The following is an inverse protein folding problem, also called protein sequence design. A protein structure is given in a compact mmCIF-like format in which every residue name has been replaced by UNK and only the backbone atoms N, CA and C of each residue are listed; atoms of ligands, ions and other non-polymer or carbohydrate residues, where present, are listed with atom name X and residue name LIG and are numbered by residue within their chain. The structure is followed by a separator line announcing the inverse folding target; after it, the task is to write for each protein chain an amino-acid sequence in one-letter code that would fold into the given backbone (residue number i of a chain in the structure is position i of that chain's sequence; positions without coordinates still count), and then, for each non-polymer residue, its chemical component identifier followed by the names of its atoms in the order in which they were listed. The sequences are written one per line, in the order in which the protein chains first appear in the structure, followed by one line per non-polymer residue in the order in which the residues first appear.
data_IF_892106927984
#
_entry.id   IF_892106927984
#
_cell.length_a   1.000
_cell.length_b   1.000
_cell.length_c   1.000
_cell.angle_alpha   90.00
_cell.angle_beta   90.00
_cell.angle_gamma   90.00
#
_symmetry.space_group_name_H-M   'P 1'
#
loop_
_entity.id
_entity.type
_entity.pdbx_description
1 polymer ?
#
# COMPACT_ATOMS: atom_id res chain seq x y z
N UNK A 1 -19.67 7.39 35.86
CA UNK A 1 -19.66 7.30 37.52
C UNK A 1 -18.07 7.03 37.87
N UNK A 2 -17.23 7.85 38.17
CA UNK A 2 -16.63 7.63 39.22
C UNK A 2 -15.38 6.61 39.06
N UNK A 3 -14.32 6.91 38.16
CA UNK A 3 -12.74 5.97 38.09
C UNK A 3 -11.97 6.83 39.40
N UNK A 4 -11.70 5.83 40.81
CA UNK A 4 -10.65 5.85 41.53
C UNK A 4 -9.39 6.00 41.06
N UNK A 5 -8.90 6.21 41.80
CA UNK A 5 -7.20 6.69 41.65
C UNK A 5 -6.67 5.32 41.67
N UNK A 6 -5.68 4.63 41.45
CA UNK A 6 -4.71 4.10 41.88
C UNK A 6 -3.55 3.98 41.61
N UNK A 7 -2.59 3.66 42.69
CA UNK A 7 -0.89 4.22 43.04
C UNK A 7 -0.51 2.93 42.32
N UNK A 8 0.97 3.71 42.09
CA UNK A 8 1.71 2.81 41.90
C UNK A 8 2.81 1.73 42.63
N UNK A 9 2.31 0.47 41.92
CA UNK A 9 3.41 -0.51 42.30
C UNK A 9 2.67 -1.86 41.80
N UNK A 10 2.66 -2.21 40.95
CA UNK A 10 2.85 -3.82 40.19
C UNK A 10 2.72 -3.92 38.79
N UNK A 11 3.32 -4.58 37.97
CA UNK A 11 3.27 -4.50 36.50
C UNK A 11 2.27 -5.02 36.32
N UNK A 12 0.85 -4.55 36.20
CA UNK A 12 0.05 -5.10 35.15
C UNK A 12 0.35 -4.32 33.62
N UNK A 13 0.65 -5.06 33.03
CA UNK A 13 -0.12 -4.73 31.12
C UNK A 13 -1.43 -5.09 31.20
N UNK A 14 -1.57 -4.10 30.48
CA UNK A 14 -3.11 -3.63 30.14
C UNK A 14 -3.19 -4.46 28.46
N UNK A 15 -3.91 -5.86 29.03
CA UNK A 15 -4.29 -6.68 27.51
C UNK A 15 -5.27 -5.95 27.27
N UNK A 16 -5.42 -4.99 26.16
CA UNK A 16 -6.78 -4.04 25.74
C UNK A 16 -6.52 -5.32 24.39
N UNK A 17 -7.36 -6.45 24.63
CA UNK A 17 -7.59 -7.30 23.61
C UNK A 17 -8.72 -6.47 22.78
N UNK A 18 -7.75 -6.32 21.33
CA UNK A 18 -8.84 -5.56 20.36
C UNK A 18 -9.87 -6.52 20.23
N UNK A 19 -11.00 -5.55 20.16
CA UNK A 19 -12.85 -6.19 19.43
C UNK A 19 -12.40 -7.01 18.72
N UNK A 20 -13.06 -8.19 18.48
CA UNK A 20 -13.48 -8.81 17.65
C UNK A 20 -14.13 -8.02 16.23
N UNK A 21 -13.61 -7.61 15.09
CA UNK A 21 -13.78 -7.22 14.00
C UNK A 21 -14.89 -8.32 13.00
N UNK A 22 -16.15 -8.40 13.19
CA UNK A 22 -16.95 -8.68 12.58
C UNK A 22 -16.17 -9.22 10.91
N UNK A 23 -15.47 -10.70 10.53
CA UNK A 23 -15.53 -10.66 8.71
C UNK A 23 -16.19 -10.53 8.43
N UNK A 24 -16.78 -9.76 7.32
CA UNK A 24 -17.53 -9.35 6.51
C UNK A 24 -16.85 -10.81 5.75
N UNK A 25 -17.99 -11.13 5.08
CA UNK A 25 -17.92 -12.49 4.14
C UNK A 25 -18.29 -11.87 2.49
N UNK A 26 -16.78 -11.90 2.30
CA UNK A 26 -16.29 -12.19 1.03
C UNK A 26 -17.19 -12.62 0.25
N UNK A 27 -17.58 -11.56 -0.90
CA UNK A 27 -18.03 -12.28 -2.04
C UNK A 27 -17.61 -13.64 -2.60
N UNK A 28 -17.78 -14.75 -3.30
CA UNK A 28 -17.41 -15.66 -3.84
C UNK A 28 -16.06 -15.35 -5.26
N UNK A 29 -16.62 -13.82 -5.86
CA UNK A 29 -15.94 -13.64 -7.04
C UNK A 29 -15.58 -12.40 -6.78
N UNK A 30 -14.81 -11.77 -5.50
CA UNK A 30 -14.17 -10.48 -5.47
C UNK A 30 -12.58 -10.80 -5.29
N UNK A 31 -11.56 -9.61 -6.19
CA UNK A 31 -10.22 -9.97 -5.48
C UNK A 31 -10.28 -8.62 -4.50
N UNK A 32 -9.48 -9.35 -3.24
CA UNK A 32 -8.78 -8.55 -1.85
C UNK A 32 -7.50 -7.58 -2.53
N UNK A 33 -7.68 -6.58 -2.63
CA UNK A 33 -6.51 -5.89 -2.53
C UNK A 33 -6.11 -4.99 -1.65
N UNK A 34 -4.60 -5.82 -0.63
CA UNK A 34 -3.83 -4.52 -0.46
C UNK A 34 -3.14 -3.57 -0.83
N UNK A 35 -3.23 -2.35 -0.94
CA UNK A 35 -2.85 -0.91 -1.51
C UNK A 35 -2.09 -0.32 -0.25
N UNK A 36 -0.66 0.22 -0.41
CA UNK A 36 0.40 0.61 -0.10
C UNK A 36 1.10 2.29 -0.22
N UNK A 37 0.47 3.17 0.45
CA UNK A 37 1.18 4.47 -0.29
C UNK A 37 2.41 4.11 0.67
N UNK A 38 3.21 4.09 0.24
CA UNK A 38 4.97 4.34 1.36
C UNK A 38 5.37 5.32 1.80
N UNK A 39 5.36 5.88 3.41
CA UNK A 39 6.23 6.77 4.11
C UNK A 39 6.42 6.13 5.12
N UNK A 40 7.85 7.06 5.70
CA UNK A 40 8.81 6.22 6.68
C UNK A 40 7.81 7.17 7.98
N UNK A 41 7.03 8.27 7.88
CA UNK A 41 6.19 8.95 9.10
C UNK A 41 5.04 8.74 9.09
N UNK A 42 4.27 8.55 7.80
CA UNK A 42 3.33 8.06 7.76
C UNK A 42 3.52 6.82 6.38
N UNK A 43 2.30 5.75 6.52
CA UNK A 43 2.42 4.66 5.45
C UNK A 43 0.84 4.41 5.59
N UNK A 44 0.17 4.83 4.54
CA UNK A 44 -1.40 4.59 3.99
C UNK A 44 -1.49 3.33 3.76
N UNK A 45 -2.19 2.40 4.22
CA UNK A 45 -2.56 1.27 3.95
C UNK A 45 -4.27 1.20 3.90
N UNK A 46 -4.76 0.29 2.58
CA UNK A 46 -5.95 0.35 2.16
C UNK A 46 -6.06 -0.67 1.87
N UNK A 47 -7.04 -1.94 2.20
CA UNK A 47 -8.14 -2.73 2.08
C UNK A 47 -9.18 -2.80 0.83
N UNK A 48 -9.20 -3.02 0.09
CA UNK A 48 -10.43 -3.25 -0.67
C UNK A 48 -10.96 -4.46 -1.30
N UNK A 49 -12.22 -4.80 -1.16
CA UNK A 49 -12.99 -6.35 -1.96
C UNK A 49 -13.52 -5.81 -3.59
N UNK A 50 -13.47 -5.36 -4.46
CA UNK A 50 -13.45 -5.54 -5.82
C UNK A 50 -14.32 -6.75 -6.84
N UNK A 51 -15.29 -6.52 -7.43
CA UNK A 51 -15.60 -7.60 -7.93
C UNK A 51 -15.63 -7.64 -9.53
N UNK A 52 -15.62 -8.60 -10.16
CA UNK A 52 -15.47 -8.59 -12.00
C UNK A 52 -16.38 -7.95 -12.43
N UNK A 53 -17.46 -7.34 -11.73
CA UNK A 53 -18.47 -5.65 -12.23
C UNK A 53 -17.55 -4.68 -11.93
N UNK A 54 -16.50 -5.22 -11.54
CA UNK A 54 -15.51 -3.69 -10.85
C UNK A 54 -15.84 -2.53 -9.96
N UNK A 55 -16.93 -3.34 -8.91
CA UNK A 55 -17.72 -2.40 -7.65
C UNK A 55 -16.43 -2.62 -6.78
N UNK A 56 -16.28 -1.56 -6.44
CA UNK A 56 -15.05 -1.48 -4.90
C UNK A 56 -15.92 -1.78 -3.76
N UNK A 57 -15.73 -2.33 -2.67
CA UNK A 57 -16.22 -2.38 -1.41
C UNK A 57 -14.78 -2.09 -0.53
N UNK A 58 -14.84 -1.14 0.79
CA UNK A 58 -13.91 -0.74 1.61
C UNK A 58 -13.78 -2.01 2.51
N UNK A 59 -13.07 -2.28 2.92
CA UNK A 59 -12.40 -3.38 3.47
C UNK A 59 -11.73 -3.21 4.97
N UNK A 60 -10.78 -2.17 5.02
CA UNK A 60 -9.97 -1.85 5.92
C UNK A 60 -9.25 -0.45 5.13
N UNK A 61 -8.84 0.57 5.96
CA UNK A 61 -8.37 1.41 6.13
C UNK A 61 -7.43 2.09 7.31
N UNK A 62 -6.52 2.17 6.89
CA UNK A 62 -5.26 2.75 8.22
C UNK A 62 -4.52 3.55 7.80
N UNK A 63 -3.49 4.47 8.63
CA UNK A 63 -2.11 5.27 8.48
C UNK A 63 -1.45 4.73 9.74
N UNK A 64 -0.31 3.97 9.39
CA UNK A 64 0.48 3.40 10.16
C UNK A 64 1.57 4.65 10.42
N UNK A 65 2.11 5.50 11.58
CA UNK A 65 2.79 6.19 12.27
C UNK A 65 4.08 5.83 12.96
N UNK A 66 5.20 6.56 12.11
CA UNK A 66 6.45 6.09 13.80
C UNK A 66 6.70 7.92 13.41
N UNK A 67 6.93 8.09 14.86
CA UNK A 67 7.80 9.29 15.22
C UNK A 67 9.27 9.39 13.92
N UNK A 68 9.39 10.98 14.02
CA UNK A 68 10.48 11.60 12.78
C UNK A 68 11.95 10.94 13.92
N UNK A 69 12.02 10.97 15.35
CA UNK A 69 12.98 10.94 15.81
C UNK A 69 13.55 9.12 16.42
N UNK A 70 12.24 8.17 16.08
CA UNK A 70 12.51 6.90 16.50
C UNK A 70 13.85 7.02 14.95
N UNK A 71 14.75 5.95 15.64
CA UNK A 71 15.88 5.30 14.65
C UNK A 71 15.14 4.58 13.45
N UNK A 72 15.68 4.44 12.20
CA UNK A 72 15.42 4.24 11.56
C UNK A 72 14.77 2.78 11.27
N UNK A 73 15.64 1.81 11.95
CA UNK A 73 15.39 0.73 11.75
C UNK A 73 14.65 0.19 12.75
N UNK A 74 14.24 0.90 13.99
CA UNK A 74 13.19 0.79 14.70
C UNK A 74 11.81 1.08 13.69
N UNK A 75 11.78 2.29 13.23
CA UNK A 75 10.57 2.42 12.25
C UNK A 75 10.08 1.41 11.31
N UNK A 76 11.48 1.00 10.43
CA UNK A 76 11.03 -0.20 9.65
C UNK A 76 10.67 -1.15 10.03
N UNK A 77 11.00 -1.60 11.57
CA UNK A 77 10.47 -2.83 11.81
C UNK A 77 9.23 -2.98 12.64
N UNK A 78 8.80 -1.89 13.33
CA UNK A 78 7.15 -1.20 13.66
C UNK A 78 6.46 -1.24 12.34
N UNK A 79 6.97 -0.52 11.29
CA UNK A 79 6.10 -0.68 10.07
C UNK A 79 5.95 -1.73 9.30
N UNK A 80 6.98 -2.79 9.31
CA UNK A 80 7.12 -4.20 9.24
C UNK A 80 5.85 -4.91 9.58
N UNK A 81 6.20 -4.45 10.81
CA UNK A 81 4.95 -5.37 12.01
C UNK A 81 3.54 -5.29 12.02
N UNK A 82 3.41 -4.15 11.48
CA UNK A 82 2.15 -3.63 11.14
C UNK A 82 1.28 -4.16 9.87
N UNK A 83 2.20 -4.60 8.46
CA UNK A 83 2.24 -4.81 7.60
C UNK A 83 1.53 -6.30 7.30
N UNK A 84 2.55 -6.47 8.33
CA UNK A 84 2.69 -7.74 7.91
C UNK A 84 1.22 -8.60 9.08
N UNK A 85 0.56 -8.09 9.89
CA UNK A 85 -0.46 -8.43 10.89
C UNK A 85 -1.40 -8.01 9.95
N UNK A 86 -1.69 -6.63 9.09
CA UNK A 86 -2.63 -6.67 8.21
C UNK A 86 -2.66 -7.92 7.02
N UNK A 87 -1.58 -8.17 6.61
CA UNK A 87 -1.33 -9.41 5.43
C UNK A 87 -2.19 -10.40 5.94
N UNK A 88 -1.77 -10.99 7.52
CA UNK A 88 -2.44 -12.14 7.94
C UNK A 88 -3.71 -11.89 8.31
N UNK A 89 -4.02 -11.37 8.79
CA UNK A 89 -5.37 -10.79 9.45
C UNK A 89 -6.70 -10.73 8.25
N UNK A 90 -5.74 -10.03 6.97
CA UNK A 90 -7.36 -9.95 5.93
C UNK A 90 -6.96 -10.77 5.28
N UNK A 91 -5.81 -11.41 4.82
CA UNK A 91 -4.95 -12.20 3.53
C UNK A 91 -5.67 -12.23 2.13
N UNK A 92 -5.37 -10.92 1.51
CA UNK A 92 -5.48 -10.24 0.56
C UNK A 92 -4.80 -11.31 -0.50
N UNK A 93 -5.36 -11.34 -2.09
CA UNK A 93 -5.03 -11.86 -3.30
C UNK A 93 -3.90 -11.20 -3.92
N UNK A 94 -3.53 -9.88 -3.56
CA UNK A 94 -2.81 -9.18 -4.26
C UNK A 94 -1.91 -8.11 -2.83
N UNK A 95 -0.87 -7.16 -3.55
CA UNK A 95 -0.48 -6.28 -2.96
C UNK A 95 -0.42 -5.17 -4.02
N UNK A 96 -0.58 -3.83 -4.02
CA UNK A 96 -0.20 -2.80 -4.44
C UNK A 96 0.55 -2.09 -4.10
N UNK A 97 1.27 -1.10 -4.60
CA UNK A 97 2.35 -0.19 -4.06
C UNK A 97 2.45 0.93 -4.99
N UNK A 98 2.62 1.83 -4.29
CA UNK A 98 3.21 3.55 -5.31
C UNK A 98 4.59 2.80 -5.78
N UNK A 99 5.12 3.32 -7.07
CA UNK A 99 5.95 3.68 -7.59
C UNK A 99 6.98 4.64 -6.74
N UNK A 100 8.43 4.22 -6.47
CA UNK A 100 9.06 5.32 -6.40
C UNK A 100 9.68 5.85 -7.12
N UNK A 101 9.51 7.24 -7.28
CA UNK A 101 10.47 8.00 -8.44
C UNK A 101 11.12 8.69 -7.73
N UNK A 102 12.76 8.80 -8.02
CA UNK A 102 13.61 9.81 -7.46
C UNK A 102 13.82 10.80 -8.06
N UNK A 103 13.13 11.80 -8.80
CA UNK A 103 13.18 12.78 -9.82
C UNK A 103 14.02 14.12 -9.10
N UNK A 104 13.17 14.70 -7.55
CA UNK A 104 13.03 15.49 -7.24
C UNK A 104 13.73 15.77 -5.44
N UNK A 105 13.85 13.99 -4.49
CA UNK A 105 13.95 14.55 -3.74
C UNK A 105 15.10 13.09 -2.83
N UNK A 106 16.06 13.30 -3.37
CA UNK A 106 16.76 12.05 -2.96
C UNK A 106 16.77 11.27 -1.60
N UNK A 107 16.67 12.50 -0.60
CA UNK A 107 16.46 12.31 1.08
C UNK A 107 15.53 11.76 1.40
N UNK A 108 13.75 11.75 0.54
CA UNK A 108 12.68 10.94 1.47
C UNK A 108 12.73 9.87 0.64
N UNK A 109 13.08 9.81 -1.21
CA UNK A 109 12.83 8.53 -1.91
C UNK A 109 13.52 7.34 -0.88
N UNK A 110 14.66 7.68 -0.03
CA UNK A 110 15.91 6.31 0.56
C UNK A 110 14.83 5.53 1.43
N UNK A 111 14.03 6.64 2.44
CA UNK A 111 13.38 5.87 3.29
C UNK A 111 11.90 5.24 2.44
N UNK A 112 11.51 5.83 1.48
CA UNK A 112 10.54 5.61 0.73
C UNK A 112 10.38 3.97 0.39
N UNK A 113 11.81 3.94 -0.54
CA UNK A 113 12.52 2.43 -0.78
C UNK A 113 12.61 1.35 0.21
N UNK A 114 13.10 2.29 1.38
CA UNK A 114 13.30 1.26 2.01
C UNK A 114 12.07 -0.03 2.45
N UNK A 115 11.62 1.03 3.01
CA UNK A 115 9.36 0.73 3.36
C UNK A 115 8.93 -0.55 2.48
N UNK A 116 9.44 0.26 1.03
CA UNK A 116 8.66 -0.96 -0.11
C UNK A 116 9.58 -1.98 -0.23
N UNK A 117 10.79 -2.16 0.02
CA UNK A 117 11.54 -3.10 0.08
C UNK A 117 11.01 -4.22 1.39
N UNK A 118 10.78 -3.72 2.62
CA UNK A 118 10.25 -4.44 3.63
C UNK A 118 8.60 -4.90 3.18
N UNK A 119 7.85 -4.27 2.45
CA UNK A 119 6.49 -4.48 1.75
C UNK A 119 6.66 -5.99 0.87
N UNK A 120 7.70 -5.27 -0.24
CA UNK A 120 8.27 -6.20 -0.63
C UNK A 120 8.77 -8.10 -0.57
N UNK A 121 9.44 -7.95 1.01
CA UNK A 121 9.80 -9.13 1.46
C UNK A 121 8.63 -9.36 2.15
N UNK A 122 7.44 -8.87 2.36
CA UNK A 122 6.19 -9.58 4.04
C UNK A 122 5.20 -9.98 2.21
N UNK A 123 4.77 -9.52 1.25
CA UNK A 123 4.53 -9.69 0.11
C UNK A 123 4.95 -11.20 -0.23
N UNK A 124 6.52 -11.72 -0.44
CA UNK A 124 7.00 -12.81 -0.97
C UNK A 124 6.83 -13.80 -0.17
N UNK A 125 7.47 -13.58 0.88
CA UNK A 125 6.73 -14.43 2.38
C UNK A 125 5.95 -15.30 2.00
N UNK A 126 4.48 -15.01 1.83
CA UNK A 126 3.42 -14.96 1.78
C UNK A 126 2.97 -15.36 -0.05
N UNK A 127 3.64 -16.05 -0.84
CA UNK A 127 3.18 -16.13 -2.39
C UNK A 127 2.62 -14.75 -3.05
N UNK A 128 2.74 -13.68 -3.12
CA UNK A 128 1.90 -12.46 -3.39
C UNK A 128 2.28 -12.01 -4.25
N UNK A 129 1.56 -11.47 -5.16
CA UNK A 129 1.77 -10.79 -6.59
C UNK A 129 1.55 -9.21 -5.90
N UNK A 130 3.23 -8.30 -6.62
CA UNK A 130 2.88 -6.83 -6.17
C UNK A 130 3.02 -6.72 -7.19
N UNK A 131 1.89 -5.76 -7.41
CA UNK A 131 1.86 -4.45 -8.41
C UNK A 131 2.44 -3.28 -8.17
N UNK A 132 3.21 -2.66 -9.19
CA UNK A 132 3.86 -0.97 -8.85
C UNK A 132 3.17 -0.66 -9.33
N UNK A 133 2.26 0.47 -9.21
CA UNK A 133 1.73 1.67 -9.94
C UNK A 133 1.85 3.23 -9.89
N UNK A 134 2.54 3.82 -10.95
CA UNK A 134 2.30 5.42 -11.07
C UNK A 134 2.00 6.26 -10.19
N UNK A 135 2.24 7.52 -10.06
CA UNK A 135 1.13 8.07 -9.32
C UNK A 135 0.22 8.98 -10.69
N UNK A 136 0.75 9.34 -11.72
CA UNK A 136 -0.49 9.39 -13.16
C UNK A 136 -0.72 7.88 -13.54
N UNK A 137 -0.93 7.17 -13.18
CA UNK A 137 -1.58 5.54 -13.17
C UNK A 137 -2.31 5.05 -12.51
N UNK A 138 -2.51 5.60 -11.54
CA UNK A 138 -3.41 5.53 -10.21
C UNK A 138 -4.20 6.88 -10.34
N UNK A 139 -3.76 8.29 -10.38
CA UNK A 139 -4.76 9.23 -10.97
C UNK A 139 -5.83 9.18 -12.46
N UNK A 140 -5.26 8.31 -13.53
CA UNK A 140 -6.31 8.42 -14.93
C UNK A 140 -7.15 6.67 -14.16
N UNK A 141 -6.48 6.11 -13.72
CA UNK A 141 -7.89 4.86 -13.05
C UNK A 141 -8.85 5.48 -12.39
N UNK A 142 -8.64 6.72 -11.56
CA UNK A 142 -9.84 6.65 -10.46
C UNK A 142 -10.59 8.03 -11.23
N UNK A 143 -9.73 9.17 -11.77
CA UNK A 143 -10.55 10.30 -12.40
C UNK A 143 -10.97 10.29 -13.84
N UNK A 144 -10.56 9.29 -14.61
CA UNK A 144 -10.24 9.17 -15.79
C UNK A 144 -9.15 9.52 -16.51
N UNK A 145 -8.33 10.58 -16.12
CA UNK A 145 -7.70 11.46 -17.03
C UNK A 145 -6.34 11.63 -15.95
N UNK A 146 -4.92 11.60 -16.14
CA UNK A 146 -3.95 11.70 -15.63
C UNK A 146 -3.46 12.83 -14.66
N UNK A 147 -4.25 13.98 -14.97
CA UNK A 147 -3.76 15.19 -14.68
C UNK A 147 -4.63 15.39 -13.17
N UNK A 148 -5.03 14.71 -12.76
CA UNK A 148 -6.59 15.06 -11.23
C UNK A 148 -5.64 15.78 -10.45
N UNK A 149 -6.10 16.40 -9.71
CA UNK A 149 -5.30 17.10 -8.63
C UNK A 149 -5.97 16.42 -7.09
N UNK A 150 -5.12 15.92 -6.20
CA UNK A 150 -4.79 15.11 -4.83
C UNK A 150 -6.13 15.05 -4.03
N UNK A 151 -7.50 16.53 -4.52
CA UNK A 151 -8.53 16.40 -3.81
C UNK A 151 -9.41 15.56 -4.51
N UNK A 152 -9.45 15.99 -5.97
CA UNK A 152 -10.44 15.31 -6.49
C UNK A 152 -10.27 13.58 -6.71
N UNK A 153 -8.61 13.47 -6.42
CA UNK A 153 -8.75 11.74 -6.53
C UNK A 153 -9.50 11.10 -5.08
N UNK A 154 -8.83 12.13 -4.07
CA UNK A 154 -9.74 11.35 -2.46
C UNK A 154 -11.54 11.75 -2.77
N UNK A 155 -12.03 12.37 -2.85
CA UNK A 155 -13.68 12.72 -3.82
C UNK A 155 -13.87 11.33 -4.52
N UNK A 156 -13.39 11.07 -5.51
CA UNK A 156 -13.32 9.99 -6.16
C UNK A 156 -13.33 8.72 -5.77
N UNK A 157 -12.07 8.40 -4.81
CA UNK A 157 -12.42 7.37 -3.95
C UNK A 157 -13.40 7.07 -3.24
N UNK A 158 -14.05 8.17 -2.23
CA UNK A 158 -14.91 8.20 -1.30
C UNK A 158 -15.88 7.76 -2.82
N UNK A 159 -16.37 8.43 -3.66
CA UNK A 159 -17.82 7.94 -4.13
C UNK A 159 -17.47 6.69 -4.86
N UNK A 160 -16.25 6.23 -4.99
CA UNK A 160 -16.13 4.83 -5.80
C UNK A 160 -16.21 3.75 -4.88
N UNK A 161 -16.25 4.22 -3.16
CA UNK A 161 -16.74 3.14 -2.48
C UNK A 161 -17.62 3.41 -1.49
N UNK A 162 -18.64 4.50 -1.88
CA UNK A 162 -19.88 5.29 -1.05
C UNK A 162 -19.85 5.10 0.25
N UNK A 163 -18.27 5.74 0.41
CA UNK A 163 -18.01 6.84 1.35
C UNK A 163 -19.17 8.04 1.38
N UNK A 164 -19.92 8.14 3.12
CA UNK A 164 -20.37 9.48 3.05
C UNK A 164 -19.50 10.14 3.41
N UNK A 165 -18.35 10.36 3.60
CA UNK A 165 -17.23 11.08 4.16
C UNK A 165 -15.48 10.61 3.27
N UNK A 166 -15.10 11.83 2.91
CA UNK A 166 -13.66 11.61 2.24
C UNK A 166 -12.59 11.09 3.44
N UNK A 167 -12.29 9.69 2.67
CA UNK A 167 -10.59 9.11 3.93
C UNK A 167 -9.83 10.36 4.42
N UNK A 168 -9.57 10.00 5.53
CA UNK A 168 -8.54 11.13 6.36
C UNK A 168 -7.97 10.46 6.94
N UNK A 169 -6.21 10.81 7.00
CA UNK A 169 -5.54 11.41 6.05
C UNK A 169 -5.54 11.42 5.15
N UNK A 170 -4.79 12.54 3.84
CA UNK A 170 -4.73 12.10 2.74
C UNK A 170 -3.82 10.97 2.35
N UNK A 171 -3.24 10.07 3.00
CA UNK A 171 -2.30 8.96 2.98
C UNK A 171 -3.26 7.57 2.81
N UNK A 172 -4.64 7.72 3.86
CA UNK A 172 -5.46 6.86 3.52
C UNK A 172 -6.26 6.79 2.41
N UNK A 173 -6.24 8.15 1.82
CA UNK A 173 -7.39 8.27 0.03
C UNK A 173 -5.89 7.34 -0.79
N UNK A 174 -4.72 7.52 -0.58
CA UNK A 174 -3.84 7.69 -2.08
C UNK A 174 -3.60 6.39 -1.80
N UNK A 175 -3.86 5.30 -0.82
CA UNK A 175 -3.48 3.52 -0.35
C UNK A 175 -4.56 3.07 -1.03
N UNK A 176 -6.26 3.97 -0.52
CA UNK A 176 -7.14 3.39 -1.43
C UNK A 176 -7.37 3.01 -2.90
N UNK A 177 -6.82 4.33 -3.28
CA UNK A 177 -6.49 4.92 -4.49
C UNK A 177 -5.51 3.99 -5.49
N UNK A 178 -4.49 3.54 -4.47
CA UNK A 178 -3.48 2.72 -5.46
C UNK A 178 -4.43 0.85 -5.67
N UNK A 179 -5.09 0.46 -4.33
CA UNK A 179 -5.66 -0.77 -4.26
C UNK A 179 -6.77 -0.68 -5.57
N UNK A 180 -7.72 0.16 -5.37
CA UNK A 180 -8.70 0.24 -6.36
C UNK A 180 -7.50 0.09 -7.92
N UNK A 181 -6.86 1.21 -8.22
CA UNK A 181 -5.92 1.52 -9.90
C UNK A 181 -5.60 -0.12 -9.72
N UNK A 182 -4.94 -1.14 -8.71
CA UNK A 182 -4.43 -2.66 -9.02
C UNK A 182 -5.66 -3.25 -9.13
N UNK A 183 -7.20 -2.75 -8.86
CA UNK A 183 -7.52 -4.61 -8.88
C UNK A 183 -8.67 -4.01 -10.22
N UNK A 184 -8.67 -2.92 -11.05
CA UNK A 184 -9.19 -2.44 -12.13
C UNK A 184 -8.72 -2.71 -13.25
N UNK A 185 -6.83 -2.43 -13.32
CA UNK A 185 -5.98 -2.98 -14.46
C UNK A 185 -5.74 -4.46 -14.09
N UNK A 186 -6.22 -5.31 -12.95
CA UNK A 186 -6.38 -6.56 -13.53
C UNK A 186 -7.21 -7.13 -13.55
N UNK A 187 -8.52 -6.89 -13.36
CA UNK A 187 -9.81 -6.81 -13.78
C UNK A 187 -10.14 -6.67 -15.71
N UNK A 188 -9.11 -5.81 -16.16
CA UNK A 188 -9.02 -5.34 -17.78
C UNK A 188 -7.94 -6.72 -17.92
N UNK A 189 -7.51 -7.62 -17.24
CA UNK A 189 -6.41 -8.40 -17.73
C UNK A 189 -7.28 -9.80 -17.58
N UNK A 190 -8.29 -10.35 -17.56
CA UNK A 190 -9.11 -11.12 -18.13
C UNK A 190 -9.48 -11.37 -19.49
N UNK A 191 -8.90 -10.05 -20.22
CA UNK A 191 -8.82 -10.28 -21.86
C UNK A 191 -7.16 -10.02 -22.32
N UNK A 192 -6.69 -10.97 -22.14
CA UNK A 192 -5.59 -11.79 -22.91
C UNK A 192 -4.19 -10.85 -22.85
N UNK A 193 -2.85 -10.89 -22.56
CA UNK A 193 -2.19 -10.03 -22.15
C UNK A 193 -1.99 -8.71 -23.54
N UNK A 194 -1.93 -7.85 -23.00
CA UNK A 194 -1.95 -6.72 -24.24
C UNK A 194 -0.32 -6.51 -24.20
N UNK A 195 0.21 -6.48 -25.06
CA UNK A 195 1.82 -6.54 -24.80
C UNK A 195 2.26 -5.21 -24.98
N UNK A 196 1.71 -3.72 -24.83
CA UNK A 196 2.38 -2.51 -25.05
C UNK A 196 2.47 -2.30 -23.56
N UNK A 197 3.72 -1.79 -23.41
CA UNK A 197 3.82 -1.41 -22.20
C UNK A 197 4.10 0.15 -22.14
N UNK A 198 3.26 1.03 -21.07
CA UNK A 198 3.38 2.20 -21.40
C UNK A 198 4.05 3.43 -21.20
N UNK A 199 4.71 4.15 -20.86
CA UNK A 199 5.91 5.60 -21.56
C UNK A 199 6.57 4.95 -20.42
N UNK A 200 6.05 5.05 -19.07
CA UNK A 200 6.18 5.18 -17.49
C UNK A 200 7.15 4.01 -17.50
N UNK A 201 6.32 2.38 -17.75
CA UNK A 201 6.46 1.35 -17.55
C UNK A 201 8.09 0.61 -18.19
N UNK A 202 7.94 1.21 -19.62
CA UNK A 202 8.88 1.53 -20.69
C UNK A 202 10.58 2.32 -19.85
N UNK A 203 10.43 3.29 -19.38
CA UNK A 203 11.03 4.14 -19.23
C UNK A 203 11.99 3.59 -17.85
N UNK A 204 11.17 2.45 -16.90
CA UNK A 204 11.49 1.79 -15.85
C UNK A 204 12.46 0.57 -16.20
N UNK A 205 12.06 -0.38 -17.56
CA UNK A 205 12.32 -1.20 -18.12
C UNK A 205 13.74 -0.41 -18.15
N UNK A 206 14.34 0.64 -19.13
CA UNK A 206 15.48 1.20 -19.66
C UNK A 206 15.96 1.41 -18.39
N UNK A 207 15.73 2.06 -17.16
CA UNK A 207 16.30 2.05 -16.05
C UNK A 207 17.39 0.73 -15.33
N UNK A 208 16.22 -0.52 -15.10
CA UNK A 208 17.08 -1.78 -14.70
C UNK A 208 17.82 -2.33 -15.47
N UNK A 209 17.47 -2.15 -16.74
CA UNK A 209 18.58 -2.34 -18.09
C UNK A 209 19.73 -1.95 -17.40
N UNK A 210 19.88 -0.66 -17.60
CA UNK A 210 21.29 0.24 -17.28
C UNK A 210 21.82 0.19 -15.95
N UNK A 211 20.79 -0.22 -15.41
CA UNK A 211 21.66 -0.65 -13.50
C UNK A 211 22.27 -1.77 -13.73
N UNK A 212 21.39 -2.73 -14.40
CA UNK A 212 22.38 -4.16 -14.37
C UNK A 212 23.37 -4.05 -15.22
N UNK A 213 23.75 -3.33 -16.48
CA UNK A 213 24.75 -3.34 -16.88
C UNK A 213 26.13 -2.25 -16.36
N UNK A 214 25.68 -1.87 -14.85
CA UNK A 214 27.05 -1.58 -14.23
C UNK A 214 27.58 -2.22 -13.13
N UNK A 215 26.91 -3.64 -12.70
CA UNK A 215 27.08 -4.54 -11.96
C UNK A 215 29.04 -5.05 -12.32
N UNK A 216 29.86 -4.64 -11.23
CA UNK A 216 31.19 -5.10 -11.33
C UNK A 216 31.31 -6.47 -11.53
N UNK A 217 31.93 -7.08 -12.42
CA UNK A 217 31.94 -8.50 -12.45
C UNK A 217 32.54 -9.18 -11.21
N UNK A 218 32.22 -10.10 -10.13
CA UNK A 218 32.81 -10.11 -9.19
C UNK A 218 33.96 -11.19 -9.47
N UNK A 219 35.09 -10.94 -9.59
CA UNK A 219 36.16 -12.41 -9.42
C UNK A 219 36.25 -12.91 -8.29
N UNK A 220 35.00 -14.07 -8.31
CA UNK A 220 35.69 -14.90 -7.21
C UNK A 220 37.01 -15.38 -7.34
N UNK A 221 37.59 -15.39 -6.38
CA UNK A 221 39.45 -15.08 -6.32
C UNK A 221 39.06 -16.86 -6.27
N UNK A 222 39.96 -18.09 -7.19
CA UNK A 222 40.18 -19.66 -6.40
C UNK A 222 40.21 -19.83 -5.10
#
# INVERSE_FOLDING_TARGET
MTCKTCTATSRCRPTCRPRSTKTSKRPLASLRVLGIDPGLTRCGVGIVDVTATRKATLVEVAVIRTPADMPLEQRLLHLGDEIERLLDEHRPDAVALERVFAQHNLRTVMGTAQISGVVLHQAAKRGLVVGLHTPSEVKAAISGYGAADKKQVATMVARVLGLAELPTPADASDALAIAICHAWKRGAAVAGPSGALTPAQGAWLAAERSAGKSAPKRRLAP
#
